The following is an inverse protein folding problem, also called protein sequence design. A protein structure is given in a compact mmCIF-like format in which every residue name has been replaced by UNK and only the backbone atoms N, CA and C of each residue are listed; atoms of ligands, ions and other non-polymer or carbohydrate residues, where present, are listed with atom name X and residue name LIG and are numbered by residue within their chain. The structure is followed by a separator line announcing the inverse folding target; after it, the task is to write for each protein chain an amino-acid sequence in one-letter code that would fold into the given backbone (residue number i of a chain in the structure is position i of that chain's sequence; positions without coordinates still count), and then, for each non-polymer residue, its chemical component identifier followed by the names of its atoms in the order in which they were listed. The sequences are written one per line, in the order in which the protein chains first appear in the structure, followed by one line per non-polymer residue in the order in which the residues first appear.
data_IF_312726179373
#
_entry.id   IF_312726179373
#
_cell.length_a   1.000
_cell.length_b   1.000
_cell.length_c   1.000
_cell.angle_alpha   90.00
_cell.angle_beta   90.00
_cell.angle_gamma   90.00
#
_symmetry.space_group_name_H-M   'P 1'
#
loop_
_entity.id
_entity.type
_entity.pdbx_description
1 polymer ?
#
# COMPACT_ATOMS: atom_id res chain seq x y z
N UNK A 1 8.32 16.87 2.41
CA UNK A 1 7.99 15.75 3.26
C UNK A 1 7.92 14.53 2.18
N UNK A 2 8.56 13.48 2.88
CA UNK A 2 8.88 12.24 2.02
C UNK A 2 7.71 11.19 2.57
N UNK A 3 6.24 10.99 2.07
CA UNK A 3 5.61 10.60 2.88
C UNK A 3 6.06 8.75 1.75
N UNK A 4 6.07 8.08 2.50
CA UNK A 4 6.15 6.32 2.66
C UNK A 4 6.16 6.19 0.84
N UNK A 5 7.29 6.80 0.47
CA UNK A 5 7.44 6.26 -0.77
C UNK A 5 7.81 4.60 -1.10
N UNK A 6 6.84 3.69 -1.58
CA UNK A 6 7.80 2.74 -2.31
C UNK A 6 9.29 2.62 -2.45
N UNK A 7 9.04 3.71 -3.94
CA UNK A 7 10.71 4.33 -4.42
C UNK A 7 10.78 5.03 -3.82
N UNK A 8 12.18 5.87 -3.64
CA UNK A 8 12.70 7.28 -3.55
C UNK A 8 13.06 7.25 -5.04
N UNK A 9 13.30 8.61 -5.11
CA UNK A 9 13.87 9.45 -6.25
C UNK A 9 14.45 8.34 -7.42
N UNK A 10 15.85 8.03 -6.29
CA UNK A 10 16.90 7.56 -7.30
C UNK A 10 16.89 6.14 -7.58
N UNK A 11 15.87 5.02 -6.63
CA UNK A 11 15.38 3.56 -7.27
C UNK A 11 14.15 4.08 -8.57
N UNK A 12 13.97 4.80 -8.21
CA UNK A 12 12.50 4.97 -9.44
C UNK A 12 13.35 5.39 -10.72
N UNK A 13 14.56 6.17 -10.78
CA UNK A 13 15.02 6.67 -11.78
C UNK A 13 16.19 5.05 -12.35
N UNK A 14 16.55 4.61 -11.29
CA UNK A 14 16.97 3.13 -11.62
C UNK A 14 15.95 2.26 -12.32
N UNK A 15 15.41 2.33 -11.90
CA UNK A 15 14.06 1.45 -11.93
C UNK A 15 13.62 1.67 -13.42
N UNK A 16 12.88 2.95 -13.72
CA UNK A 16 11.89 2.95 -14.80
C UNK A 16 12.88 2.54 -16.40
N UNK A 17 12.25 2.43 -17.86
CA UNK A 17 12.79 2.31 -18.26
C UNK A 17 12.75 3.78 -18.91
N UNK A 18 13.43 4.12 -20.28
CA UNK A 18 14.22 5.14 -21.02
C UNK A 18 12.97 5.66 -21.20
N UNK A 19 11.73 4.94 -22.03
CA UNK A 19 10.79 5.34 -22.82
C UNK A 19 9.93 6.25 -21.57
N UNK A 20 9.13 5.17 -20.77
CA UNK A 20 8.68 5.60 -19.56
C UNK A 20 9.19 6.94 -19.07
N UNK A 21 10.05 7.28 -18.60
CA UNK A 21 10.62 8.59 -18.20
C UNK A 21 10.52 9.51 -18.99
N UNK A 22 10.93 9.48 -20.38
CA UNK A 22 10.64 10.17 -21.16
C UNK A 22 8.89 10.58 -21.27
N UNK A 23 8.33 9.76 -21.50
CA UNK A 23 6.56 10.00 -21.26
C UNK A 23 6.35 10.49 -20.14
N UNK A 24 6.78 10.51 -18.74
CA UNK A 24 6.37 10.91 -17.76
C UNK A 24 6.33 12.55 -17.62
N UNK A 25 7.50 12.79 -18.62
CA UNK A 25 7.94 14.70 -18.88
C UNK A 25 7.87 15.32 -17.68
N UNK A 26 8.70 14.76 -15.88
CA UNK A 26 8.75 15.37 -15.26
C UNK A 26 7.56 15.24 -13.90
N UNK A 27 6.71 14.57 -14.55
CA UNK A 27 5.65 14.51 -13.44
C UNK A 27 5.85 13.98 -11.96
N UNK A 28 5.46 14.85 -11.62
CA UNK A 28 5.09 14.57 -9.78
C UNK A 28 4.63 14.32 -8.89
N UNK A 29 4.14 13.30 -8.74
CA UNK A 29 3.34 12.83 -7.26
C UNK A 29 2.88 13.36 -6.58
N UNK A 30 4.05 14.46 -5.73
CA UNK A 30 3.75 15.52 -4.97
C UNK A 30 2.58 15.82 -4.94
N UNK A 31 2.04 16.57 -5.87
CA UNK A 31 0.86 17.37 -6.46
C UNK A 31 -0.19 16.74 -5.77
N UNK A 32 -0.36 15.56 -6.21
CA UNK A 32 -1.71 14.86 -5.27
C UNK A 32 -1.99 15.22 -3.79
N UNK A 33 -0.67 14.76 -3.04
CA UNK A 33 -0.67 15.26 -1.50
C UNK A 33 -0.70 17.05 -1.13
N UNK A 34 -0.35 17.23 -2.27
CA UNK A 34 -0.42 19.17 -2.14
C UNK A 34 -1.89 19.36 -2.63
N UNK A 35 -2.46 18.98 -3.49
CA UNK A 35 -4.00 19.36 -3.35
C UNK A 35 -4.68 18.54 -2.24
N UNK A 36 -4.80 17.42 -1.92
CA UNK A 36 -5.65 17.57 -0.57
C UNK A 36 -4.67 18.03 1.10
N UNK A 37 -3.85 18.50 0.71
CA UNK A 37 -3.44 19.49 1.76
C UNK A 37 -3.55 20.75 1.63
N UNK A 38 -3.71 21.23 0.06
CA UNK A 38 -4.91 22.66 0.20
C UNK A 38 -6.56 22.46 0.67
N UNK A 39 -7.02 21.57 0.22
CA UNK A 39 -8.38 21.32 0.92
C UNK A 39 -8.47 21.00 2.50
N UNK A 40 -7.25 21.12 3.47
CA UNK A 40 -7.49 21.36 4.51
C UNK A 40 -7.48 22.29 5.40
N UNK A 41 -8.14 22.95 6.32
CA UNK A 41 -8.28 23.96 7.33
C UNK A 41 -7.12 23.67 8.57
N UNK A 42 -6.81 22.75 8.63
CA UNK A 42 -5.86 22.05 9.64
C UNK A 42 -4.92 22.97 9.53
N UNK A 43 -4.19 23.51 10.78
CA UNK A 43 -3.08 24.05 10.71
C UNK A 43 -2.15 23.32 11.82
N UNK A 44 -2.26 22.22 12.67
CA UNK A 44 -1.54 21.73 13.12
C UNK A 44 -0.87 20.25 11.90
N UNK A 45 0.65 20.39 12.06
CA UNK A 45 1.05 19.24 11.20
C UNK A 45 0.26 17.81 11.11
N UNK A 46 0.08 17.08 12.82
CA UNK A 46 -0.39 15.99 13.30
C UNK A 46 -1.58 15.91 11.86
N UNK A 47 -2.79 16.97 12.31
CA UNK A 47 -3.46 17.04 11.70
C UNK A 47 -4.05 16.93 9.91
N UNK A 48 -2.72 17.72 9.77
CA UNK A 48 -2.64 17.96 8.20
C UNK A 48 -2.25 16.30 7.48
N UNK A 49 -1.45 15.61 8.59
CA UNK A 49 -1.27 14.31 7.96
C UNK A 49 -2.11 13.24 8.18
N UNK A 50 -2.68 13.31 9.22
CA UNK A 50 -4.05 12.33 9.67
C UNK A 50 -5.16 13.06 8.46
N UNK A 51 -5.73 13.52 8.02
CA UNK A 51 -6.36 14.03 6.70
C UNK A 51 -6.19 13.71 5.59
N UNK A 52 -4.65 13.80 5.53
CA UNK A 52 -4.11 12.88 4.03
C UNK A 52 -4.29 11.33 4.13
N UNK A 53 -3.50 11.03 5.28
CA UNK A 53 -3.82 9.45 5.76
C UNK A 53 -5.13 9.09 5.44
N UNK A 54 -6.17 10.20 5.47
CA UNK A 54 -7.81 9.41 5.70
C UNK A 54 -7.89 9.38 3.94
N UNK A 55 -7.99 10.65 3.23
CA UNK A 55 -7.86 10.62 1.74
C UNK A 55 -7.30 10.17 0.89
N UNK A 56 -6.42 9.50 1.75
CA UNK A 56 -5.15 8.56 0.24
C UNK A 56 -4.85 7.37 0.50
N UNK A 57 -4.68 7.26 1.95
CA UNK A 57 -4.07 5.63 2.26
C UNK A 57 -4.72 4.54 3.11
N UNK A 58 -5.79 5.27 3.81
CA UNK A 58 -7.13 4.94 4.06
C UNK A 58 -8.48 4.07 2.88
N UNK A 59 -8.39 4.59 2.05
CA UNK A 59 -9.15 3.99 0.81
C UNK A 59 -8.66 3.47 0.20
N UNK A 60 -7.13 3.77 -0.38
CA UNK A 60 -6.87 2.83 -1.37
C UNK A 60 -6.06 2.12 -0.85
N UNK A 61 -5.05 1.58 0.06
CA UNK A 61 -4.52 0.48 0.25
C UNK A 61 -5.23 -0.09 1.79
N UNK A 62 -5.83 0.35 2.70
CA UNK A 62 -5.91 -0.60 4.08
C UNK A 62 -7.53 -1.14 3.80
N UNK A 63 -8.52 -0.18 3.02
CA UNK A 63 -9.90 -0.60 2.86
C UNK A 63 -10.14 -1.03 1.65
N UNK A 64 -9.40 -0.75 0.63
CA UNK A 64 -9.78 -1.35 -0.44
C UNK A 64 -8.95 -2.73 -0.72
N UNK A 65 -8.05 -2.75 0.29
CA UNK A 65 -7.44 -5.07 0.85
C UNK A 65 -8.43 -5.25 1.38
N UNK A 66 -8.72 -4.76 2.28
CA UNK A 66 -10.13 -5.60 3.47
C UNK A 66 -11.07 -6.13 3.10
N UNK A 67 -11.76 -5.02 2.26
CA UNK A 67 -12.79 -5.25 1.21
C UNK A 67 -12.82 -6.47 0.33
N UNK A 68 -11.72 -6.40 -0.63
CA UNK A 68 -11.55 -7.34 -1.90
C UNK A 68 -11.26 -8.84 -1.24
N UNK A 69 -10.69 -8.89 0.07
CA UNK A 69 -9.42 -9.93 0.62
C UNK A 69 -10.94 -10.52 1.41
N UNK A 70 -12.01 -9.68 1.98
CA UNK A 70 -13.20 -10.42 2.66
C UNK A 70 -14.21 -11.03 1.93
N UNK A 71 -14.80 -10.04 0.64
CA UNK A 71 -15.90 -10.53 -0.51
C UNK A 71 -14.94 -11.59 -1.02
N UNK A 72 -13.57 -11.78 -1.08
CA UNK A 72 -13.14 -12.88 -1.98
C UNK A 72 -13.92 -14.42 -1.80
N UNK A 73 -14.41 -14.16 0.03
CA UNK A 73 -15.18 -15.52 0.62
C UNK A 73 -16.30 -15.30 0.96
N UNK A 74 -16.94 -14.24 0.50
CA UNK A 74 -17.92 -13.35 0.63
C UNK A 74 -18.24 -13.05 2.69
N UNK A 75 -17.56 -13.10 2.72
CA UNK A 75 -17.15 -12.16 4.42
C UNK A 75 -17.48 -10.52 4.14
N UNK A 76 -18.26 -10.14 4.95
CA UNK A 76 -18.61 -8.71 4.69
C UNK A 76 -17.60 -8.44 6.39
N UNK A 77 -16.75 -7.79 6.03
CA UNK A 77 -15.95 -7.04 7.44
C UNK A 77 -16.28 -5.68 7.29
N UNK A 78 -16.36 -5.27 8.81
CA UNK A 78 -16.98 -4.02 9.48
C UNK A 78 -15.81 -3.08 10.38
N UNK A 79 -16.16 -1.83 10.31
CA UNK A 79 -14.87 -0.79 10.80
C UNK A 79 -15.80 -0.26 11.54
N UNK A 80 -16.00 -0.51 12.79
CA UNK A 80 -16.71 0.32 13.68
C UNK A 80 -15.73 1.97 13.95
N UNK A 81 -14.44 1.58 13.79
CA UNK A 81 -13.73 2.82 14.12
C UNK A 81 -13.90 4.00 13.40
N UNK A 82 -14.18 3.19 11.91
CA UNK A 82 -14.56 4.76 11.02
C UNK A 82 -15.91 4.73 10.88
N UNK A 83 -17.34 4.78 11.48
CA UNK A 83 -18.01 5.68 11.52
C UNK A 83 -18.34 7.06 11.29
N UNK A 84 -18.83 7.57 10.28
CA UNK A 84 -18.32 9.15 10.19
C UNK A 84 -18.39 10.03 11.39
N UNK A 85 -19.05 9.92 12.69
CA UNK A 85 -19.37 10.70 13.49
C UNK A 85 -18.16 10.24 14.64
N UNK A 86 -17.85 9.09 14.83
CA UNK A 86 -16.33 8.79 15.45
C UNK A 86 -14.94 9.55 14.98
N UNK A 87 -15.24 9.53 13.66
CA UNK A 87 -14.07 10.00 12.94
C UNK A 87 -13.94 11.62 13.18
N UNK A 88 -15.46 12.29 12.62
CA UNK A 88 -15.68 13.59 12.88
C UNK A 88 -15.05 14.18 14.06
N UNK A 89 -15.99 13.28 14.89
CA UNK A 89 -14.86 13.36 16.44
C UNK A 89 -13.95 13.92 16.77
N UNK A 90 -13.11 12.85 16.28
CA UNK A 90 -12.05 12.65 16.26
C UNK A 90 -10.95 13.31 15.13
N UNK A 91 -11.20 14.15 14.23
CA UNK A 91 -10.46 14.97 13.67
C UNK A 91 -11.06 16.45 14.50
N UNK A 92 -11.96 16.75 15.11
CA UNK A 92 -12.27 17.94 15.83
C UNK A 92 -11.22 17.52 17.32
N UNK A 93 -10.21 16.62 17.74
CA UNK A 93 -9.51 16.85 18.89
C UNK A 93 -8.59 17.56 19.00
N UNK A 94 -7.98 18.44 19.68
CA UNK A 94 -6.79 19.20 19.93
C UNK A 94 -5.30 17.79 19.49
N UNK A 95 -4.94 17.77 19.28
CA UNK A 95 -3.57 16.61 18.37
C UNK A 95 -3.13 16.08 19.89
N UNK A 96 -2.67 16.88 20.75
CA UNK A 96 -1.75 16.48 22.44
C UNK A 96 -3.13 15.41 22.91
N UNK A 97 -4.42 15.38 22.58
CA UNK A 97 -5.08 14.24 22.60
C UNK A 97 -5.00 12.80 21.78
N UNK A 98 -4.79 13.16 20.60
CA UNK A 98 -4.21 12.00 20.00
C UNK A 98 -2.69 11.53 20.15
N UNK A 99 -1.73 12.05 20.51
CA UNK A 99 -0.73 12.08 21.14
C UNK A 99 -0.13 13.08 22.14
N UNK A 100 0.26 12.21 23.70
CA UNK A 100 0.54 12.79 24.41
C UNK A 100 2.08 13.06 25.15
N UNK A 101 3.39 13.59 24.51
CA UNK A 101 4.46 12.95 24.49
C UNK A 101 4.76 11.51 23.58
N UNK A 102 5.42 10.88 24.21
CA UNK A 102 5.61 8.94 23.45
C UNK A 102 4.34 8.39 23.26
N UNK A 103 3.06 8.74 23.96
CA UNK A 103 1.83 8.24 23.86
C UNK A 103 1.10 8.54 22.57
N UNK A 104 0.81 7.48 21.57
CA UNK A 104 0.58 7.42 20.69
C UNK A 104 -1.33 7.06 20.95
N UNK A 105 -2.18 7.15 20.03
CA UNK A 105 -3.18 6.98 20.42
C UNK A 105 -4.30 7.19 21.95
N UNK A 106 -3.58 8.58 22.26
CA UNK A 106 -4.10 8.63 24.10
C UNK A 106 -5.10 8.89 24.80
N UNK A 107 -6.17 9.33 24.13
CA UNK A 107 -7.18 9.38 24.61
C UNK A 107 -8.20 7.72 24.30
N UNK A 108 -7.62 7.27 23.44
CA UNK A 108 -8.60 5.86 22.79
C UNK A 108 -8.02 5.05 23.92
N UNK A 109 -6.87 4.66 24.50
CA UNK A 109 -6.09 4.34 25.38
C UNK A 109 -6.69 4.10 26.92
N UNK A 110 -6.54 5.86 27.24
CA UNK A 110 -7.72 6.15 28.21
C UNK A 110 -8.81 5.83 28.45
N UNK A 111 -9.79 6.44 27.37
CA UNK A 111 -11.02 5.24 27.38
C UNK A 111 -11.33 3.62 27.19
N UNK A 112 -10.31 3.21 26.90
CA UNK A 112 -10.13 1.59 26.87
C UNK A 112 -9.87 1.12 27.65
N UNK A 113 -9.46 1.75 28.80
CA UNK A 113 -9.17 1.00 30.37
C UNK A 113 -10.32 0.56 31.05
N UNK A 114 -11.21 0.83 30.99
CA UNK A 114 -12.74 0.64 30.96
C UNK A 114 -12.57 -0.84 30.97
N UNK A 115 -12.52 -1.06 29.79
CA UNK A 115 -12.26 -2.79 29.02
C UNK A 115 -11.26 -3.52 28.75
N UNK A 116 -10.47 -2.90 29.27
CA UNK A 116 -9.22 -3.72 28.72
C UNK A 116 -8.07 -3.88 29.80
N UNK A 117 -7.71 -4.86 29.78
CA UNK A 117 -6.32 -5.49 31.05
C UNK A 117 -5.06 -4.36 30.99
N UNK A 118 -4.55 -4.13 31.74
CA UNK A 118 -3.32 -3.29 31.53
C UNK A 118 -2.24 -3.96 30.77
N UNK A 119 -2.04 -4.91 30.29
CA UNK A 119 -1.33 -5.14 30.18
C UNK A 119 -1.38 -5.33 28.04
N UNK A 120 -2.49 -5.10 27.54
CA UNK A 120 -2.94 -4.84 26.19
C UNK A 120 -3.47 -2.96 26.02
N UNK A 121 -3.39 -2.32 27.48
CA UNK A 121 -3.56 -0.89 27.10
C UNK A 121 -1.49 -0.29 26.41
N UNK A 122 -1.14 -1.17 27.62
CA UNK A 122 0.47 -0.71 27.83
C UNK A 122 0.98 -1.53 26.57
N UNK A 123 0.44 -2.23 25.72
CA UNK A 123 0.87 -3.37 24.75
C UNK A 123 1.90 -2.23 23.53
N UNK A 124 2.84 -2.19 23.07
CA UNK A 124 3.43 -1.64 21.95
C UNK A 124 2.55 -1.89 20.57
N UNK A 125 2.31 -1.09 19.57
CA UNK A 125 1.40 -1.12 18.81
C UNK A 125 2.69 -2.08 17.79
N UNK A 126 1.81 -3.36 17.08
CA UNK A 126 2.37 -4.00 16.08
C UNK A 126 1.34 -3.88 15.08
N UNK A 127 2.14 -4.41 13.90
CA UNK A 127 1.33 -3.79 12.38
C UNK A 127 0.90 -5.49 12.00
N UNK A 128 0.52 -5.74 11.17
CA UNK A 128 0.37 -6.85 10.33
C UNK A 128 1.09 -6.87 8.86
N UNK A 129 2.46 -6.84 8.75
CA UNK A 129 3.05 -7.16 7.27
C UNK A 129 2.60 -8.10 7.15
N UNK A 130 2.50 -8.28 5.61
CA UNK A 130 2.73 -9.19 4.51
C UNK A 130 4.45 -9.51 4.26
N UNK A 131 4.10 -10.48 5.03
CA UNK A 131 6.14 -11.13 5.10
C UNK A 131 6.45 -11.58 3.47
N UNK A 132 6.84 -10.78 2.77
CA UNK A 132 6.74 -10.85 0.88
C UNK A 132 8.60 -10.97 1.42
N UNK A 133 9.10 -10.75 2.09
CA UNK A 133 10.94 -10.54 2.59
C UNK A 133 10.63 -12.86 2.56
N UNK A 134 10.13 -13.11 3.63
CA UNK A 134 10.06 -14.65 3.69
C UNK A 134 9.11 -15.54 2.02
N UNK A 135 8.32 -15.16 1.74
CA UNK A 135 7.84 -15.73 0.79
C UNK A 135 8.58 -15.63 -0.52
N UNK A 136 9.26 -14.14 -1.06
CA UNK A 136 9.89 -14.24 -1.87
C UNK A 136 11.26 -14.63 -2.04
N UNK A 137 11.75 -14.71 -1.01
CA UNK A 137 13.57 -15.62 -0.71
C UNK A 137 12.92 -17.22 -0.57
N UNK A 138 11.60 -17.71 -0.30
CA UNK A 138 11.20 -19.47 -0.28
C UNK A 138 10.27 -19.50 -0.97
N UNK A 139 9.18 -19.80 -0.64
CA UNK A 139 7.84 -20.34 -1.45
C UNK A 139 7.57 -19.98 -2.59
N UNK A 140 7.40 -18.16 -2.27
CA UNK A 140 7.29 -17.77 -3.53
C UNK A 140 8.28 -17.13 -4.66
N UNK A 141 9.55 -17.79 -4.25
CA UNK A 141 10.50 -17.46 -5.37
C UNK A 141 10.43 -17.84 -6.66
N UNK A 142 10.07 -19.03 -6.83
CA UNK A 142 9.77 -19.38 -8.25
C UNK A 142 8.69 -18.81 -9.12
N UNK A 143 8.18 -18.47 -8.41
CA UNK A 143 7.11 -17.86 -9.17
C UNK A 143 7.22 -16.05 -9.45
N UNK A 144 7.79 -15.50 -8.72
CA UNK A 144 8.61 -14.33 -8.71
C UNK A 144 9.79 -14.23 -9.90
N UNK A 145 10.70 -15.53 -9.50
CA UNK A 145 11.25 -15.62 -10.81
C UNK A 145 10.64 -15.47 -12.23
N UNK A 146 9.65 -16.28 -12.42
CA UNK A 146 9.06 -16.57 -13.80
C UNK A 146 8.32 -14.59 -14.08
N UNK A 147 7.17 -14.45 -13.06
CA UNK A 147 6.28 -12.87 -13.51
C UNK A 147 7.56 -12.37 -13.24
N UNK A 148 8.93 -11.66 -12.99
CA UNK A 148 9.52 -10.37 -13.31
C UNK A 148 10.77 -11.66 -14.15
N UNK A 149 10.91 -12.16 -15.29
CA UNK A 149 11.84 -12.72 -15.80
C UNK A 149 12.25 -11.68 -17.04
N UNK A 150 13.76 -11.29 -17.08
CA UNK A 150 13.97 -10.68 -17.94
C UNK A 150 13.48 -10.38 -19.23
N UNK A 151 12.95 -11.23 -19.81
CA UNK A 151 12.43 -11.30 -20.74
C UNK A 151 10.83 -10.81 -21.01
N UNK A 152 10.01 -11.18 -19.75
CA UNK A 152 8.76 -10.55 -19.32
C UNK A 152 9.26 -8.95 -19.10
N UNK A 153 10.02 -8.82 -18.47
CA UNK A 153 10.44 -7.62 -18.09
C UNK A 153 10.77 -6.32 -19.33
N UNK A 154 11.68 -7.33 -20.33
CA UNK A 154 11.76 -6.34 -21.41
C UNK A 154 10.53 -6.22 -22.34
N UNK A 155 9.60 -7.29 -22.40
CA UNK A 155 8.69 -7.12 -23.20
C UNK A 155 7.76 -6.15 -22.76
N UNK A 156 7.68 -5.93 -21.91
CA UNK A 156 6.80 -4.21 -21.26
C UNK A 156 7.02 -3.45 -21.50
N UNK A 157 8.55 -2.89 -21.78
CA UNK A 157 9.35 -1.90 -21.85
C UNK A 157 8.81 -0.64 -20.83
N UNK A 158 8.67 -1.41 -19.55
CA UNK A 158 8.04 -0.18 -18.67
C UNK A 158 9.28 -0.02 -17.65
N UNK A 159 9.74 -0.97 -17.24
CA UNK A 159 11.22 -1.76 -16.52
C UNK A 159 12.44 -1.60 -17.09
N UNK A 160 13.61 -1.48 -15.85
CA UNK A 160 14.85 -1.70 -16.54
C UNK A 160 14.89 -3.01 -16.52
N UNK A 161 15.41 -3.75 -17.37
CA UNK A 161 15.58 -5.27 -16.69
C UNK A 161 16.92 -5.47 -15.82
N UNK A 162 17.84 -5.20 -16.39
CA UNK A 162 19.15 -4.89 -15.44
C UNK A 162 18.67 -4.57 -13.97
N UNK A 163 18.40 -3.55 -13.71
CA UNK A 163 17.66 -3.03 -12.17
C UNK A 163 17.18 -4.39 -11.96
N UNK A 164 15.81 -4.30 -12.22
CA UNK A 164 14.93 -5.79 -11.66
C UNK A 164 15.88 -7.06 -11.20
N UNK A 165 16.85 -7.65 -12.47
CA UNK A 165 17.68 -8.59 -12.18
C UNK A 165 18.34 -8.39 -10.86
N UNK A 166 19.16 -7.27 -10.81
CA UNK A 166 19.82 -6.96 -9.62
C UNK A 166 19.28 -6.82 -8.05
N UNK A 167 17.89 -6.20 -8.07
CA UNK A 167 17.09 -6.45 -6.87
C UNK A 167 16.63 -7.68 -6.51
N UNK A 168 16.08 -8.39 -7.67
CA UNK A 168 15.78 -10.28 -7.01
C UNK A 168 17.16 -10.75 -6.82
N UNK A 169 18.12 -10.83 -7.61
CA UNK A 169 19.40 -11.11 -6.93
C UNK A 169 19.82 -10.62 -5.67
N UNK A 170 20.19 -9.73 -5.27
CA UNK A 170 20.02 -9.13 -3.73
C UNK A 170 19.16 -9.37 -2.97
N UNK A 171 17.74 -9.13 -3.23
CA UNK A 171 17.20 -9.73 -2.44
C UNK A 171 17.00 -11.33 -1.68
N UNK A 172 16.87 -12.23 -2.67
CA UNK A 172 17.02 -13.74 -2.36
C UNK A 172 18.58 -14.00 -1.60
N UNK A 173 19.84 -13.49 -2.13
CA UNK A 173 21.07 -13.79 -1.55
C UNK A 173 21.10 -12.71 0.22
N UNK A 174 19.97 -12.44 0.71
CA UNK A 174 19.99 -11.47 2.01
C UNK A 174 20.68 -10.51 1.84
N UNK A 175 20.87 -9.66 0.73
CA UNK A 175 22.10 -8.73 0.87
C UNK A 175 21.11 -7.55 0.94
N UNK A 176 19.91 -7.08 0.23
CA UNK A 176 19.27 -6.02 0.65
C UNK A 176 17.94 -6.33 1.01
N UNK A 177 16.63 -6.25 1.42
CA UNK A 177 15.14 -6.34 1.80
C UNK A 177 14.60 -5.57 0.70
N UNK A 178 14.49 -6.09 -0.71
CA UNK A 178 13.61 -5.37 -1.32
C UNK A 178 12.16 -5.99 -1.59
N UNK A 179 11.28 -6.70 -0.80
CA UNK A 179 10.25 -7.41 -0.78
C UNK A 179 9.04 -6.88 -1.10
N UNK A 180 9.11 -5.18 -0.60
CA UNK A 180 7.78 -4.23 -0.82
C UNK A 180 8.09 -4.19 -2.23
N UNK A 181 9.51 -3.95 -2.58
CA UNK A 181 9.27 -3.13 -4.52
C UNK A 181 8.94 -4.56 -5.22
N UNK A 182 9.60 -5.59 -4.70
CA UNK A 182 9.58 -6.91 -5.87
C UNK A 182 7.72 -6.98 -5.69
N UNK A 183 7.12 -6.53 -4.45
CA UNK A 183 5.92 -6.98 -4.91
C UNK A 183 5.05 -5.58 -5.59
N UNK A 184 5.79 -4.70 -5.57
CA UNK A 184 5.11 -3.78 -6.52
C UNK A 184 4.87 -3.84 -7.97
N UNK A 185 6.25 -4.43 -8.11
CA UNK A 185 6.58 -4.35 -9.56
C UNK A 185 6.04 -5.94 -10.24
N UNK A 186 5.63 -6.84 -9.13
CA UNK A 186 4.90 -8.35 -9.62
C UNK A 186 3.33 -7.72 -9.59
N UNK A 187 2.76 -6.74 -8.81
CA UNK A 187 1.04 -6.27 -9.02
C UNK A 187 1.48 -5.53 -9.88
N UNK A 188 2.54 -4.85 -10.77
CA UNK A 188 2.31 -4.24 -12.68
C UNK A 188 2.14 -5.33 -13.24
N UNK A 189 3.25 -5.95 -12.95
CA UNK A 189 3.01 -7.55 -14.03
C UNK A 189 1.69 -8.25 -14.64
N UNK A 190 0.93 -8.89 -12.81
CA UNK A 190 0.41 -9.55 -12.66
C UNK A 190 -1.42 -8.27 -13.54
N UNK A 191 -1.25 -7.04 -13.75
CA UNK A 191 -2.71 -6.38 -13.70
C UNK A 191 -2.36 -6.30 -15.21
N UNK A 192 -0.83 -6.17 -16.00
CA UNK A 192 -1.01 -6.18 -17.34
C UNK A 192 -1.43 -7.81 -17.60
N UNK A 193 -0.91 -9.44 -17.51
CA UNK A 193 -1.52 -10.16 -17.69
C UNK A 193 -3.10 -10.26 -17.76
N UNK A 194 -3.79 -9.69 -16.51
CA UNK A 194 -5.10 -9.95 -16.25
C UNK A 194 -5.79 -8.76 -17.67
N UNK A 195 -5.21 -7.65 -17.50
CA UNK A 195 -6.77 -6.33 -18.26
C UNK A 195 -6.05 -6.20 -19.00
N UNK A 196 -4.44 -6.14 -19.55
CA UNK A 196 -3.74 -5.77 -20.95
C UNK A 196 -3.72 -7.04 -21.98
N UNK A 197 -3.44 -8.09 -21.73
CA UNK A 197 -3.20 -9.14 -22.46
C UNK A 197 -4.27 -9.70 -22.86
N UNK A 198 -4.95 -10.47 -21.88
CA UNK A 198 -6.77 -11.07 -21.91
C UNK A 198 -6.89 -10.43 -22.02
N UNK A 199 -7.65 -8.95 -22.49
CA UNK A 199 -8.70 -8.24 -22.44
C UNK A 199 -9.74 -7.80 -21.65
N UNK A 200 -9.47 -8.46 -20.83
CA UNK A 200 -10.86 -8.51 -19.87
C UNK A 200 -11.07 -7.14 -19.45
N UNK A 201 -12.03 -6.30 -19.92
CA UNK A 201 -12.66 -5.06 -19.32
C UNK A 201 -13.08 -5.56 -17.74
N UNK A 202 -13.18 -4.51 -17.15
CA UNK A 202 -13.98 -4.55 -15.89
C UNK A 202 -15.36 -5.18 -16.16
N UNK A 203 -16.01 -4.61 -16.60
CA UNK A 203 -17.14 -4.88 -17.23
C UNK A 203 -17.89 -6.42 -17.47
N UNK A 204 -16.47 -7.09 -18.19
CA UNK A 204 -16.47 -8.41 -18.24
C UNK A 204 -16.61 -9.54 -17.32
N UNK A 205 -16.14 -9.03 -15.99
CA UNK A 205 -15.97 -9.89 -14.94
C UNK A 205 -17.12 -10.70 -14.38
N UNK A 206 -18.42 -10.37 -14.73
CA UNK A 206 -19.68 -10.52 -13.83
C UNK A 206 -20.11 -12.16 -14.39
N UNK A 207 -20.28 -12.47 -15.62
CA UNK A 207 -19.78 -13.44 -16.70
C UNK A 207 -18.63 -14.50 -16.45
N UNK A 208 -17.57 -14.47 -16.27
CA UNK A 208 -16.59 -15.05 -15.90
C UNK A 208 -16.85 -16.03 -15.04
N UNK A 209 -17.13 -15.24 -13.48
CA UNK A 209 -16.86 -16.08 -12.06
C UNK A 209 -18.28 -16.19 -12.12
N UNK A 210 -18.94 -16.76 -12.96
CA UNK A 210 -20.45 -17.63 -13.01
C UNK A 210 -19.98 -18.74 -13.70
N UNK A 211 -18.90 -18.97 -14.57
CA UNK A 211 -18.49 -20.07 -15.52
C UNK A 211 -18.03 -20.68 -14.58
N UNK A 212 -17.20 -20.23 -13.80
CA UNK A 212 -15.97 -21.29 -12.76
C UNK A 212 -16.60 -21.64 -11.56
N UNK A 213 -18.25 -21.49 -11.41
CA UNK A 213 -18.89 -22.20 -10.74
C UNK A 213 -20.16 -23.31 -10.89
N UNK A 214 -19.51 -23.55 -11.88
CA UNK A 214 -20.15 -25.05 -12.61
C UNK A 214 -19.13 -26.25 -12.22
#
# INVERSE_FOLDING_TARGET
MNWFPLFNSDTKQALLSRDVKEALSGYDRSHVFAEHLARTDATEPLNRMLYVDTKLWLPDDLLARGDKTSMATSLEARVPLLDHKLVEFAASLPQNLKVKGLARKYLLKKVSQAWLPPAIIQRKKKGFPVPFTLWFRKEARPFLRDALSPSTVRRRGLFNPLFVEKLLGEHERGFADHGSLLYGLLSVELWQRRFMDLGLRPEQQSSALAAHAQ
#
